data_IF_264109295027
#
_entry.id   IF_264109295027
#
_cell.length_a   1.000
_cell.length_b   1.000
_cell.length_c   1.000
_cell.angle_alpha   90.00
_cell.angle_beta   90.00
_cell.angle_gamma   90.00
#
_symmetry.space_group_name_H-M   'P 1'
#
loop_
_entity.id
_entity.type
_entity.pdbx_description
1 polymer ?
#
# COMPACT_ATOMS: atom_id res chain seq x y z
N UNK A 1 -1.08 42.79 -16.49
CA UNK A 1 -1.28 44.01 -17.22
C UNK A 1 -2.60 44.70 -16.88
N UNK A 2 -2.74 45.17 -15.63
CA UNK A 2 -3.68 46.07 -14.73
C UNK A 2 -4.03 47.35 -15.77
N UNK A 3 -5.01 46.67 -16.72
CA UNK A 3 -5.96 47.99 -17.28
C UNK A 3 -6.92 48.18 -16.00
N UNK A 4 -6.33 49.62 -16.03
CA UNK A 4 -7.21 50.68 -14.54
C UNK A 4 -8.87 50.47 -15.73
N UNK A 5 -9.63 49.83 -15.15
CA UNK A 5 -11.20 49.74 -14.89
C UNK A 5 -11.39 51.54 -14.47
N UNK A 6 -11.98 52.18 -14.96
CA UNK A 6 -12.47 53.62 -15.18
C UNK A 6 -14.06 53.03 -14.75
N UNK A 7 -14.63 52.87 -13.47
CA UNK A 7 -15.50 52.81 -12.84
C UNK A 7 -16.24 54.21 -12.84
N UNK A 8 -16.81 54.28 -14.10
CA UNK A 8 -17.43 55.99 -14.45
C UNK A 8 -18.75 55.50 -13.48
N UNK A 9 -19.17 56.13 -12.34
CA UNK A 9 -20.03 56.14 -11.51
C UNK A 9 -21.63 56.70 -13.06
N UNK A 10 -22.47 56.08 -12.70
CA UNK A 10 -23.75 56.79 -13.11
C UNK A 10 -24.11 58.43 -13.24
N UNK A 11 -23.12 58.91 -12.21
CA UNK A 11 -23.55 60.19 -11.14
C UNK A 11 -22.77 61.18 -12.46
N UNK A 12 -21.63 60.42 -13.06
CA UNK A 12 -20.79 61.31 -13.59
C UNK A 12 -21.15 61.49 -15.66
N UNK A 13 -21.83 60.63 -15.48
CA UNK A 13 -22.93 60.36 -16.99
C UNK A 13 -24.15 61.44 -16.81
N UNK A 14 -24.80 61.75 -16.00
CA UNK A 14 -25.88 62.83 -15.25
C UNK A 14 -25.37 64.03 -15.13
N UNK A 15 -24.10 64.17 -14.96
CA UNK A 15 -23.59 65.52 -15.31
C UNK A 15 -23.38 66.61 -16.43
N UNK A 16 -23.32 65.69 -17.42
CA UNK A 16 -22.86 65.96 -19.02
C UNK A 16 -24.16 66.32 -19.37
N UNK A 17 -25.19 65.89 -18.81
CA UNK A 17 -26.30 66.14 -19.28
C UNK A 17 -26.82 67.72 -18.69
N UNK A 18 -26.10 68.41 -18.10
CA UNK A 18 -26.72 70.05 -17.95
C UNK A 18 -27.29 70.65 -19.35
N UNK A 19 -28.53 70.88 -19.34
CA UNK A 19 -29.30 71.08 -19.94
C UNK A 19 -28.83 72.86 -20.28
N UNK A 20 -28.35 72.82 -21.68
CA UNK A 20 -28.11 74.13 -22.26
C UNK A 20 -29.22 74.39 -22.92
N UNK A 21 -30.11 75.17 -22.39
CA UNK A 21 -32.07 75.80 -22.97
C UNK A 21 -31.25 75.87 -24.24
N UNK A 22 -30.83 75.19 -25.38
CA UNK A 22 -30.58 75.41 -26.89
C UNK A 22 -31.71 75.78 -27.29
N UNK A 23 -32.58 77.69 -27.16
CA UNK A 23 -33.87 77.92 -27.54
C UNK A 23 -32.97 78.09 -29.26
N UNK A 24 -33.77 77.14 -30.03
CA UNK A 24 -33.51 77.42 -31.15
C UNK A 24 -33.90 78.53 -31.89
N UNK A 25 -34.00 79.57 -31.79
CA UNK A 25 -34.24 81.27 -32.22
C UNK A 25 -34.33 81.31 -33.79
N UNK A 26 -35.33 80.83 -34.32
CA UNK A 26 -35.39 81.52 -35.88
C UNK A 26 -36.51 82.78 -35.98
N UNK A 27 -35.57 83.43 -37.12
CA UNK A 27 -36.40 84.46 -37.52
C UNK A 27 -37.33 84.63 -37.95
N UNK A 28 -38.38 85.45 -37.41
CA UNK A 28 -39.48 85.76 -37.77
C UNK A 28 -39.73 86.89 -39.24
N UNK A 29 -40.51 86.26 -40.11
CA UNK A 29 -41.08 86.86 -41.32
C UNK A 29 -41.95 87.95 -41.10
N UNK A 30 -41.87 89.06 -41.95
CA UNK A 30 -42.20 89.89 -41.84
C UNK A 30 -44.04 89.72 -41.63
N UNK A 31 -44.55 88.98 -42.40
CA UNK A 31 -46.05 88.57 -43.01
C UNK A 31 -46.28 87.19 -41.80
N UNK A 32 -45.42 86.87 -40.98
CA UNK A 32 -45.63 86.17 -39.93
C UNK A 32 -45.78 84.90 -40.16
N UNK A 33 -44.49 84.11 -40.07
CA UNK A 33 -43.94 82.88 -40.35
C UNK A 33 -42.50 82.88 -39.57
N UNK A 34 -41.91 81.31 -39.38
CA UNK A 34 -40.31 81.56 -39.05
C UNK A 34 -39.99 80.97 -40.25
N UNK A 35 -38.94 81.24 -40.71
CA UNK A 35 -37.92 81.36 -42.00
C UNK A 35 -38.07 79.91 -42.51
N UNK A 36 -38.42 79.21 -43.53
CA UNK A 36 -38.83 77.98 -43.89
C UNK A 36 -37.30 77.47 -43.62
N UNK A 37 -36.34 77.74 -44.66
CA UNK A 37 -34.78 77.42 -44.84
C UNK A 37 -34.18 77.00 -43.18
N UNK A 38 -34.20 77.99 -42.63
CA UNK A 38 -33.26 78.12 -40.92
C UNK A 38 -34.09 76.61 -40.20
N UNK A 39 -35.52 76.95 -40.71
CA UNK A 39 -36.33 75.80 -39.95
C UNK A 39 -35.72 74.34 -40.88
N UNK A 40 -35.78 74.07 -41.93
CA UNK A 40 -35.55 73.24 -42.50
C UNK A 40 -34.19 72.58 -42.28
N UNK A 41 -33.03 73.55 -42.47
CA UNK A 41 -31.53 72.87 -41.74
C UNK A 41 -31.40 72.74 -40.69
N UNK A 42 -32.22 73.23 -39.70
CA UNK A 42 -32.23 72.64 -38.13
C UNK A 42 -33.00 71.01 -37.82
N UNK A 43 -34.26 71.00 -38.25
CA UNK A 43 -34.69 69.96 -38.30
C UNK A 43 -33.62 68.47 -39.05
N UNK A 44 -32.65 69.12 -40.34
CA UNK A 44 -31.79 68.01 -40.80
C UNK A 44 -30.59 67.79 -40.15
N UNK A 45 -30.56 69.03 -39.26
CA UNK A 45 -28.88 68.72 -38.24
C UNK A 45 -29.46 67.86 -36.96
N UNK A 46 -30.65 68.13 -36.95
CA UNK A 46 -31.13 67.51 -35.30
C UNK A 46 -31.15 65.94 -36.07
N UNK A 47 -31.95 66.03 -36.70
CA UNK A 47 -31.63 64.38 -37.51
C UNK A 47 -30.52 63.80 -37.72
N UNK A 48 -29.28 64.40 -37.89
CA UNK A 48 -28.26 63.74 -38.37
C UNK A 48 -27.56 63.40 -36.96
N UNK A 49 -27.71 64.33 -36.08
CA UNK A 49 -27.60 64.15 -34.70
C UNK A 49 -28.16 63.15 -33.79
N UNK A 50 -29.51 62.84 -33.99
CA UNK A 50 -29.99 62.02 -33.33
C UNK A 50 -29.60 60.32 -34.18
N UNK A 51 -29.43 60.79 -35.18
CA UNK A 51 -28.66 59.54 -36.47
C UNK A 51 -27.36 58.51 -35.47
N UNK A 52 -26.38 59.93 -35.48
CA UNK A 52 -25.00 59.55 -34.60
C UNK A 52 -25.55 58.97 -33.20
N UNK A 53 -26.31 59.32 -32.63
CA UNK A 53 -26.42 59.26 -31.30
C UNK A 53 -27.18 57.64 -30.96
N UNK A 54 -28.22 57.45 -32.28
CA UNK A 54 -28.37 56.01 -32.46
C UNK A 54 -27.55 55.15 -32.59
N UNK A 55 -26.86 55.51 -33.57
CA UNK A 55 -24.99 54.45 -33.85
C UNK A 55 -24.42 54.07 -33.23
N UNK A 56 -24.05 55.36 -31.80
CA UNK A 56 -23.43 55.51 -30.22
C UNK A 56 -24.18 54.60 -29.72
N UNK A 57 -25.13 54.83 -29.56
CA UNK A 57 -25.64 53.71 -28.68
C UNK A 57 -26.15 52.09 -28.87
N UNK A 58 -26.35 52.20 -30.25
CA UNK A 58 -26.20 50.43 -30.57
C UNK A 58 -25.04 49.88 -30.47
N UNK A 59 -23.96 50.84 -30.71
CA UNK A 59 -21.90 50.46 -30.73
C UNK A 59 -22.08 50.38 -28.96
N UNK A 60 -22.57 50.96 -28.17
CA UNK A 60 -22.37 50.36 -26.48
C UNK A 60 -23.16 49.55 -26.18
N UNK A 61 -24.48 48.93 -27.33
CA UNK A 61 -25.15 48.29 -26.85
C UNK A 61 -24.56 46.27 -27.12
N UNK A 62 -23.75 46.99 -28.22
CA UNK A 62 -23.20 45.81 -29.02
C UNK A 62 -21.98 45.50 -27.98
N UNK A 63 -20.97 46.44 -27.41
CA UNK A 63 -19.98 46.45 -26.71
C UNK A 63 -20.51 45.31 -25.04
N UNK A 64 -21.89 45.72 -24.26
CA UNK A 64 -22.31 45.62 -23.43
C UNK A 64 -22.63 43.81 -23.40
N UNK A 65 -23.56 43.54 -24.85
CA UNK A 65 -23.70 42.15 -25.61
C UNK A 65 -22.29 41.48 -25.22
N UNK A 66 -21.25 41.94 -25.76
CA UNK A 66 -19.72 40.92 -25.84
C UNK A 66 -19.43 40.98 -24.42
N UNK A 67 -19.30 41.90 -23.52
CA UNK A 67 -19.03 41.86 -22.25
C UNK A 67 -19.67 40.73 -21.52
N UNK A 68 -20.90 40.85 -21.49
CA UNK A 68 -21.96 39.92 -21.04
C UNK A 68 -21.52 38.47 -21.53
N UNK A 69 -21.14 38.52 -22.73
CA UNK A 69 -21.43 37.08 -23.45
C UNK A 69 -19.70 35.97 -22.81
N UNK A 70 -18.48 37.95 -22.51
CA UNK A 70 -17.33 37.28 -21.85
C UNK A 70 -17.79 36.43 -20.79
N UNK A 71 -18.62 37.58 -20.08
CA UNK A 71 -18.58 37.19 -18.43
C UNK A 71 -19.34 35.63 -18.19
N UNK A 72 -20.62 35.37 -18.87
CA UNK A 72 -20.95 34.20 -18.80
C UNK A 72 -20.40 33.29 -19.26
N UNK A 73 -19.04 33.28 -19.84
CA UNK A 73 -17.74 32.19 -20.37
C UNK A 73 -17.15 32.12 -19.22
N UNK A 74 -16.79 33.32 -18.56
CA UNK A 74 -15.64 33.14 -17.62
C UNK A 74 -16.27 32.48 -16.53
N UNK A 75 -17.67 32.79 -16.06
CA UNK A 75 -18.02 32.19 -14.70
C UNK A 75 -18.51 30.53 -14.83
N UNK A 76 -18.93 30.15 -16.38
CA UNK A 76 -18.82 28.38 -16.51
C UNK A 76 -17.64 27.86 -16.38
N UNK A 77 -16.37 28.84 -16.65
CA UNK A 77 -15.35 28.06 -16.87
C UNK A 77 -14.74 27.90 -15.17
N UNK A 78 -15.26 28.79 -14.54
CA UNK A 78 -15.02 28.99 -13.12
C UNK A 78 -15.74 27.99 -12.27
N UNK A 79 -17.02 27.62 -12.59
CA UNK A 79 -17.99 26.71 -11.85
C UNK A 79 -17.81 25.03 -12.48
N UNK A 80 -17.01 25.02 -13.54
CA UNK A 80 -16.29 23.80 -13.75
C UNK A 80 -15.25 23.32 -13.39
N UNK A 81 -14.06 24.38 -13.22
CA UNK A 81 -13.03 24.69 -11.90
C UNK A 81 -13.43 24.46 -10.93
N UNK A 82 -14.30 24.85 -10.05
CA UNK A 82 -15.17 24.81 -8.94
C UNK A 82 -15.59 23.04 -8.60
N UNK A 83 -15.88 22.35 -9.17
CA UNK A 83 -16.32 21.18 -9.88
C UNK A 83 -15.27 20.05 -9.79
N UNK A 84 -14.42 20.62 -10.79
CA UNK A 84 -13.23 19.31 -10.47
C UNK A 84 -12.55 19.27 -9.37
N UNK A 85 -12.31 20.34 -8.34
CA UNK A 85 -11.76 20.47 -6.87
C UNK A 85 -12.43 19.80 -6.22
N UNK A 86 -13.79 20.29 -6.06
CA UNK A 86 -14.71 19.53 -5.32
C UNK A 86 -14.30 17.95 -5.32
N UNK A 87 -14.25 17.18 -6.77
CA UNK A 87 -14.93 16.04 -7.13
C UNK A 87 -13.50 15.29 -6.52
N UNK A 88 -12.23 16.19 -7.19
CA UNK A 88 -10.77 15.60 -6.69
C UNK A 88 -10.65 15.93 -4.64
N UNK A 89 -10.87 16.75 -4.20
CA UNK A 89 -10.81 16.47 -2.66
C UNK A 89 -12.25 15.34 -2.77
N UNK A 90 -12.77 15.07 -2.92
CA UNK A 90 -13.81 14.13 -2.47
C UNK A 90 -13.14 12.45 -2.79
N UNK A 91 -12.20 12.53 -3.93
CA UNK A 91 -11.02 11.47 -4.23
C UNK A 91 -10.24 11.56 -3.45
N UNK A 92 -9.32 12.38 -2.98
CA UNK A 92 -8.28 12.45 -1.82
C UNK A 92 -8.69 11.87 -0.70
N UNK A 93 -9.76 12.09 0.08
CA UNK A 93 -10.39 12.30 1.48
C UNK A 93 -10.51 10.75 0.94
N UNK A 94 -10.87 10.08 -0.07
CA UNK A 94 -11.34 8.61 0.05
C UNK A 94 -9.93 7.70 -0.12
N UNK A 95 -8.74 8.87 -0.81
CA UNK A 95 -7.89 7.72 -0.57
C UNK A 95 -6.87 7.48 0.51
N UNK A 96 -7.39 8.93 1.08
CA UNK A 96 -6.60 9.30 2.89
C UNK A 96 -7.32 8.05 3.52
N UNK A 97 -8.62 8.16 3.49
CA UNK A 97 -9.42 6.76 4.30
C UNK A 97 -8.63 5.03 3.88
N UNK A 98 -8.13 5.14 3.13
CA UNK A 98 -7.53 3.94 2.26
C UNK A 98 -6.59 3.46 3.34
N UNK A 99 -5.37 4.73 3.22
CA UNK A 99 -4.36 4.49 3.53
C UNK A 99 -4.33 4.61 5.18
N UNK A 100 -5.02 4.97 5.91
CA UNK A 100 -5.51 5.08 6.87
C UNK A 100 -6.05 3.55 7.80
N UNK A 101 -6.63 2.47 6.96
CA UNK A 101 -7.56 1.47 7.02
C UNK A 101 -5.99 0.20 6.84
N UNK A 102 -5.23 0.74 5.81
CA UNK A 102 -3.60 -0.08 5.81
C UNK A 102 -2.76 0.18 6.51
N UNK A 103 -2.79 1.34 6.94
CA UNK A 103 -1.65 1.63 8.32
C UNK A 103 -2.04 0.84 9.38
N UNK A 104 -3.40 0.63 9.47
CA UNK A 104 -4.14 0.02 10.98
C UNK A 104 -4.12 -1.65 10.96
N UNK A 105 -4.01 -2.45 10.01
CA UNK A 105 -3.55 -3.67 9.21
C UNK A 105 -2.07 -3.98 9.44
N UNK A 106 -1.62 -3.08 9.00
CA UNK A 106 0.23 -3.03 9.16
C UNK A 106 0.80 -3.05 10.63
N UNK A 107 0.24 -2.60 11.34
CA UNK A 107 0.07 -2.31 12.73
C UNK A 107 -0.51 -3.52 13.64
N UNK A 108 -1.63 -3.90 12.80
CA UNK A 108 -2.27 -5.83 13.67
C UNK A 108 -0.79 -6.18 13.43
N UNK A 109 -0.65 -6.19 12.27
CA UNK A 109 0.70 -7.70 11.47
C UNK A 109 1.80 -7.54 12.26
N UNK A 110 2.56 -5.90 12.76
CA UNK A 110 3.59 -5.72 13.33
C UNK A 110 3.19 -6.36 14.66
N UNK A 111 2.43 -6.26 15.90
CA UNK A 111 1.90 -6.58 16.99
C UNK A 111 1.96 -8.01 16.95
N UNK A 112 1.40 -9.18 15.78
CA UNK A 112 1.05 -10.30 15.31
C UNK A 112 2.71 -10.87 15.41
N UNK A 113 3.46 -10.18 14.34
CA UNK A 113 4.67 -11.07 14.69
C UNK A 113 5.55 -10.42 16.01
N UNK A 114 5.41 -9.74 16.75
CA UNK A 114 6.05 -9.33 18.35
C UNK A 114 5.55 -10.44 18.79
N UNK A 115 3.64 -10.86 18.64
CA UNK A 115 4.00 -11.64 20.02
C UNK A 115 4.21 -13.26 19.87
N UNK A 116 4.20 -13.46 18.50
CA UNK A 116 5.06 -14.76 17.74
C UNK A 116 6.39 -14.97 18.37
N UNK A 117 7.49 -13.79 17.92
CA UNK A 117 8.53 -13.56 18.60
C UNK A 117 8.93 -13.74 20.01
N UNK A 118 7.66 -13.36 20.76
CA UNK A 118 7.96 -13.63 22.07
C UNK A 118 7.53 -14.96 22.49
N UNK A 119 6.94 -15.83 21.94
CA UNK A 119 6.11 -17.18 22.09
C UNK A 119 7.64 -18.44 21.36
N UNK A 120 8.17 -17.71 20.24
CA UNK A 120 8.95 -18.43 20.12
C UNK A 120 10.34 -18.35 20.80
N UNK A 121 10.81 -17.10 21.39
CA UNK A 121 11.66 -17.28 22.43
C UNK A 121 11.47 -18.27 23.59
N UNK A 122 10.08 -18.39 24.03
CA UNK A 122 9.62 -19.49 24.87
C UNK A 122 10.28 -20.74 24.64
N UNK A 123 9.57 -21.02 23.58
CA UNK A 123 9.89 -22.45 23.04
C UNK A 123 11.23 -22.62 23.18
N UNK A 124 12.15 -21.41 22.47
CA UNK A 124 13.70 -21.58 22.62
C UNK A 124 14.31 -21.99 23.72
N UNK A 125 14.20 -21.67 25.19
CA UNK A 125 14.20 -21.53 27.12
C UNK A 125 13.56 -22.98 26.95
N UNK A 126 12.41 -23.21 26.66
CA UNK A 126 11.92 -24.59 27.19
C UNK A 126 12.59 -25.66 26.51
N UNK A 127 13.23 -25.74 25.01
CA UNK A 127 14.02 -26.67 24.69
C UNK A 127 15.53 -26.57 25.66
N UNK A 128 16.11 -25.43 25.78
CA UNK A 128 17.16 -26.00 26.27
C UNK A 128 16.78 -26.35 27.46
N UNK A 129 16.32 -26.41 28.99
CA UNK A 129 15.77 -26.92 29.68
C UNK A 129 15.47 -28.11 29.29
N UNK A 130 14.90 -28.95 28.62
CA UNK A 130 14.99 -30.07 27.90
C UNK A 130 15.96 -30.80 28.17
N UNK A 131 16.80 -30.22 27.28
CA UNK A 131 18.04 -30.36 26.74
C UNK A 131 19.16 -30.71 27.88
N UNK A 132 19.35 -29.91 29.04
CA UNK A 132 19.49 -29.75 30.42
C UNK A 132 19.29 -30.36 30.87
N UNK A 133 17.70 -31.23 31.10
CA UNK A 133 16.97 -32.27 32.00
C UNK A 133 17.96 -33.54 30.91
N UNK A 134 18.02 -33.92 29.70
CA UNK A 134 18.19 -34.97 28.94
C UNK A 134 19.63 -35.44 29.38
N UNK A 135 20.41 -34.07 29.21
CA UNK A 135 22.22 -34.43 29.31
C UNK A 135 22.02 -34.86 31.12
N UNK A 136 21.71 -34.34 32.15
CA UNK A 136 21.40 -34.84 33.11
C UNK A 136 20.83 -36.22 33.32
N UNK A 137 20.15 -36.70 33.06
CA UNK A 137 19.72 -38.10 32.97
C UNK A 137 20.66 -38.77 32.35
N UNK A 138 21.13 -38.49 31.12
CA UNK A 138 22.56 -38.96 30.88
C UNK A 138 23.60 -39.25 31.30
N UNK A 139 24.03 -38.20 32.48
CA UNK A 139 24.76 -38.56 33.10
C UNK A 139 24.48 -39.25 34.94
N UNK A 140 23.18 -39.53 34.59
CA UNK A 140 22.40 -39.92 36.09
C UNK A 140 22.28 -41.50 35.62
N UNK A 141 22.06 -41.97 34.78
CA UNK A 141 22.04 -42.96 33.92
C UNK A 141 23.20 -43.69 34.18
N UNK A 142 23.30 -44.74 35.33
CA UNK A 142 24.37 -45.99 35.33
C UNK A 142 25.29 -46.02 34.42
N UNK A 143 26.38 -45.71 34.96
CA UNK A 143 27.89 -45.78 34.34
C UNK A 143 28.07 -47.12 33.45
N UNK A 144 28.66 -46.95 32.35
CA UNK A 144 29.21 -48.30 31.47
C UNK A 144 29.35 -49.48 32.56
N UNK A 145 30.15 -48.83 33.18
CA UNK A 145 30.99 -49.93 34.73
C UNK A 145 29.65 -50.45 35.48
N UNK A 146 28.48 -50.01 35.67
CA UNK A 146 27.22 -50.83 35.89
C UNK A 146 26.49 -51.47 35.22
N UNK A 147 26.27 -50.85 34.60
CA UNK A 147 26.42 -52.59 32.90
C UNK A 147 26.89 -53.56 33.12
N UNK A 148 28.07 -53.41 32.62
CA UNK A 148 29.02 -54.61 32.62
C UNK A 148 29.00 -55.34 33.89
N UNK A 149 28.61 -54.92 34.95
CA UNK A 149 28.64 -55.50 36.60
C UNK A 149 27.76 -56.00 36.15
N UNK A 150 26.39 -55.91 35.54
CA UNK A 150 25.27 -56.45 35.81
C UNK A 150 25.45 -57.47 34.77
N UNK A 151 26.30 -57.20 33.73
CA UNK A 151 26.19 -58.35 32.76
C UNK A 151 27.15 -59.77 33.63
N UNK A 152 28.63 -59.38 34.47
CA UNK A 152 29.05 -59.98 34.67
C UNK A 152 28.16 -60.69 35.51
N UNK A 153 27.27 -60.39 36.29
CA UNK A 153 26.62 -61.36 37.60
C UNK A 153 25.07 -62.31 36.91
N UNK A 154 25.17 -61.46 35.87
CA UNK A 154 23.91 -62.37 34.91
C UNK A 154 24.47 -63.51 34.42
N UNK A 155 25.80 -63.39 33.87
CA UNK A 155 26.36 -64.68 32.94
C UNK A 155 27.13 -65.67 34.88
N UNK A 156 27.39 -65.04 35.66
CA UNK A 156 27.51 -66.09 36.73
C UNK A 156 26.70 -66.76 36.67
N UNK A 157 25.54 -66.12 37.01
CA UNK A 157 23.80 -66.68 37.17
C UNK A 157 23.45 -67.82 36.21
N UNK A 158 23.68 -67.61 35.45
CA UNK A 158 23.90 -68.69 33.87
C UNK A 158 24.59 -69.54 34.50
N UNK A 159 25.94 -69.60 34.67
CA UNK A 159 27.06 -70.83 34.96
C UNK A 159 26.33 -71.37 35.48
N UNK A 160 26.07 -70.89 36.88
CA UNK A 160 25.19 -71.60 38.27
C UNK A 160 24.07 -72.41 37.78
N UNK A 161 23.32 -72.00 37.00
CA UNK A 161 22.29 -72.93 36.71
C UNK A 161 22.57 -73.55 35.21
N UNK A 162 23.36 -73.65 34.97
CA UNK A 162 23.93 -74.15 33.81
C UNK A 162 24.42 -75.65 34.71
N UNK A 163 25.35 -75.53 35.66
CA UNK A 163 25.79 -76.26 36.57
C UNK A 163 24.98 -77.07 37.32
N UNK A 164 23.63 -76.01 37.91
CA UNK A 164 22.92 -77.19 38.40
C UNK A 164 21.76 -78.03 37.78
N UNK A 165 21.92 -77.43 36.40
CA UNK A 165 20.72 -78.56 35.09
C UNK A 165 21.98 -79.61 35.20
N UNK A 166 23.01 -79.63 34.88
CA UNK A 166 24.40 -80.76 34.83
C UNK A 166 24.28 -81.67 36.12
N UNK A 167 24.25 -80.98 37.38
CA UNK A 167 23.90 -81.82 38.46
C UNK A 167 22.61 -82.54 38.78
N UNK A 168 21.41 -82.22 38.11
CA UNK A 168 20.42 -82.64 37.83
C UNK A 168 20.28 -83.85 37.08
N UNK A 169 20.81 -83.50 35.87
CA UNK A 169 20.65 -84.47 34.90
C UNK A 169 21.78 -85.68 35.09
N UNK A 170 22.84 -85.42 35.52
CA UNK A 170 23.54 -86.42 36.34
C UNK A 170 22.86 -87.42 37.52
N UNK A 171 22.08 -86.86 38.71
CA UNK A 171 21.08 -87.35 39.15
C UNK A 171 19.97 -88.22 38.45
N UNK A 172 19.55 -87.65 37.58
CA UNK A 172 18.42 -88.54 37.27
C UNK A 172 19.07 -89.85 36.01
N UNK A 173 20.14 -89.59 35.65
CA UNK A 173 20.85 -90.76 35.03
C UNK A 173 20.99 -91.62 36.23
N UNK A 174 21.84 -91.19 37.55
CA UNK A 174 21.97 -92.56 38.65
C UNK A 174 20.59 -92.87 38.91
N UNK A 175 19.45 -91.62 39.29
CA UNK A 175 18.16 -92.59 39.39
C UNK A 175 17.52 -93.52 38.22
N UNK A 176 17.82 -93.50 36.71
CA UNK A 176 17.87 -94.71 36.02
C UNK A 176 18.01 -95.56 35.78
N UNK A 177 19.52 -95.57 36.49
CA UNK A 177 20.21 -96.90 37.06
C UNK A 177 20.08 -97.23 38.07
N UNK A 178 19.73 -97.14 39.49
CA UNK A 178 19.06 -97.39 40.36
C UNK A 178 17.75 -98.07 40.29
N UNK A 179 16.79 -97.47 39.21
CA UNK A 179 15.48 -97.31 38.87
C UNK A 179 15.60 -98.96 38.13
N UNK A 180 16.61 -99.26 36.62
CA UNK A 180 17.17 -100.33 36.58
C UNK A 180 17.78 -101.66 37.40
N UNK A 181 18.53 -101.61 38.28
CA UNK A 181 19.10 -102.30 39.69
C UNK A 181 17.74 -102.83 39.97
N UNK A 182 16.99 -102.00 40.39
CA UNK A 182 15.44 -102.36 41.14
C UNK A 182 14.76 -102.50 40.74
N UNK A 183 14.63 -102.96 39.25
CA UNK A 183 13.19 -103.35 38.62
C UNK A 183 14.23 -105.05 38.17
N UNK A 184 15.45 -105.22 38.40
CA UNK A 184 16.47 -106.28 38.17
C UNK A 184 16.34 -107.16 39.37
N UNK A 185 16.58 -106.27 40.43
CA UNK A 185 16.27 -107.19 41.94
C UNK A 185 14.57 -107.15 42.42
N UNK A 186 13.57 -106.69 41.34
CA UNK A 186 12.33 -106.95 41.46
C UNK A 186 12.04 -108.15 40.71
N UNK A 187 12.31 -108.70 39.48
CA UNK A 187 12.63 -109.62 38.70
C UNK A 187 13.38 -110.78 39.73
N UNK A 188 14.38 -110.84 39.96
CA UNK A 188 14.59 -111.84 41.10
C UNK A 188 13.91 -112.12 42.16
N UNK A 189 13.38 -110.90 42.71
CA UNK A 189 12.13 -111.54 44.02
C UNK A 189 10.77 -111.89 43.34
N UNK A 190 10.56 -111.61 42.23
CA UNK A 190 9.10 -111.93 41.41
C UNK A 190 9.05 -114.29 41.38
N UNK A 191 10.29 -114.52 41.73
CA UNK A 191 10.27 -115.75 42.27
C UNK A 191 9.59 -116.34 43.82
N UNK A 192 8.95 -115.58 44.65
CA UNK A 192 7.92 -115.62 45.33
C UNK A 192 7.18 -114.42 45.38
N UNK A 193 5.77 -115.04 46.02
CA UNK A 193 4.35 -114.88 45.84
C UNK A 193 4.12 -113.31 47.23
N UNK A 194 3.12 -112.70 45.89
CA UNK A 194 2.03 -112.03 46.66
C UNK A 194 2.37 -110.31 46.79
N UNK A 195 1.44 -109.28 46.64
CA UNK A 195 0.44 -108.55 46.75
C UNK A 195 1.16 -106.99 46.55
N UNK A 196 0.77 -106.35 46.05
CA UNK A 196 -0.08 -104.70 45.97
C UNK A 196 0.87 -103.69 45.55
N UNK A 197 0.62 -102.81 44.66
CA UNK A 197 0.16 -101.29 44.73
C UNK A 197 0.56 -100.80 43.37
N UNK A 198 -0.42 -100.94 42.25
CA UNK A 198 -0.33 -99.93 41.42
C UNK A 198 -1.28 -98.38 41.48
N UNK A 199 0.09 -97.23 41.62
CA UNK A 199 -0.48 -96.12 42.12
C UNK A 199 0.56 -95.21 41.66
N UNK A 200 1.43 -95.03 40.63
CA UNK A 200 2.08 -94.15 39.97
C UNK A 200 2.05 -93.62 38.65
N UNK A 201 1.22 -94.36 37.97
CA UNK A 201 1.07 -93.26 36.48
C UNK A 201 0.34 -92.60 36.18
N UNK A 202 -0.56 -92.37 37.00
CA UNK A 202 -1.18 -91.02 37.51
C UNK A 202 -1.14 -89.90 37.48
N UNK A 203 0.22 -89.77 37.92
CA UNK A 203 0.99 -88.55 38.26
C UNK A 203 1.37 -87.50 37.69
N UNK A 204 2.16 -88.16 36.66
CA UNK A 204 2.96 -87.19 35.50
C UNK A 204 2.23 -87.07 34.46
N UNK A 205 1.19 -87.57 34.10
CA UNK A 205 0.49 -87.32 32.81
C UNK A 205 -0.59 -86.10 33.41
N UNK A 206 -0.81 -85.76 34.47
CA UNK A 206 -1.45 -84.37 34.89
C UNK A 206 -0.50 -83.56 35.08
N UNK A 207 0.35 -83.86 35.46
CA UNK A 207 1.34 -82.44 35.94
C UNK A 207 1.64 -81.59 34.55
N UNK A 208 2.00 -82.30 33.17
CA UNK A 208 2.13 -82.20 32.76
C UNK A 208 1.04 -81.63 31.31
N UNK A 209 0.17 -81.96 31.64
CA UNK A 209 -1.75 -81.63 31.02
C UNK A 209 -1.80 -80.13 31.63
N UNK A 210 -1.31 -80.42 32.91
CA UNK A 210 -1.25 -78.85 33.76
C UNK A 210 -0.99 -77.40 33.28
N UNK A 211 0.67 -77.57 32.81
CA UNK A 211 1.44 -76.99 32.52
C UNK A 211 0.98 -76.32 31.46
N UNK A 212 0.62 -77.39 30.06
CA UNK A 212 0.00 -77.04 28.67
C UNK A 212 -1.16 -76.52 29.03
N UNK A 213 -2.59 -76.47 29.71
CA UNK A 213 -3.50 -75.67 30.18
C UNK A 213 -2.94 -74.09 30.55
N UNK A 214 -1.98 -74.15 30.95
CA UNK A 214 -1.04 -72.41 31.90
C UNK A 214 -1.15 -71.72 30.71
N UNK A 215 -0.37 -72.12 29.66
CA UNK A 215 0.28 -71.62 28.67
C UNK A 215 -0.26 -71.16 27.60
N UNK A 216 -1.32 -72.35 27.46
CA UNK A 216 -2.57 -71.76 26.43
C UNK A 216 -3.56 -70.58 27.05
N UNK A 217 -4.10 -70.63 28.25
CA UNK A 217 -4.65 -69.49 29.15
C UNK A 217 -3.42 -68.13 29.19
N UNK A 218 -2.57 -68.20 29.31
CA UNK A 218 -1.51 -67.17 28.82
C UNK A 218 -1.30 -66.38 27.31
N UNK A 219 -1.51 -67.39 26.40
CA UNK A 219 -1.28 -67.48 25.09
C UNK A 219 -3.02 -66.60 24.93
N UNK A 220 -3.26 -67.35 25.15
CA UNK A 220 -5.05 -66.66 25.31
C UNK A 220 -5.17 -65.65 25.39
N UNK A 221 -4.30 -64.92 26.85
CA UNK A 221 -4.63 -63.08 27.24
C UNK A 221 -3.96 -62.50 26.46
N UNK A 222 -2.57 -63.20 26.26
CA UNK A 222 -1.50 -62.37 25.21
C UNK A 222 -2.66 -61.16 23.74
N UNK A 223 -3.10 -62.70 23.43
CA UNK A 223 -3.98 -62.70 21.62
C UNK A 223 -5.08 -61.61 22.10
N UNK A 224 -5.74 -61.59 23.53
CA UNK A 224 -6.88 -60.49 23.22
C UNK A 224 -6.13 -59.15 24.00
N UNK A 225 -5.11 -59.07 24.23
CA UNK A 225 -4.19 -57.59 24.10
C UNK A 225 -3.49 -57.77 23.00
N UNK A 226 -3.33 -58.10 21.92
CA UNK A 226 -3.06 -57.81 20.72
C UNK A 226 -4.25 -57.49 20.27
N UNK A 227 -5.55 -57.65 19.89
CA UNK A 227 -6.66 -57.29 19.73
C UNK A 227 -6.69 -55.73 20.33
N UNK A 228 -6.89 -56.00 21.21
CA UNK A 228 -7.11 -54.59 21.70
C UNK A 228 -6.69 -53.32 21.28
N UNK A 229 -4.73 -53.60 21.34
CA UNK A 229 -3.96 -52.65 20.80
C UNK A 229 -4.43 -52.32 19.06
N UNK A 230 -4.75 -53.97 18.34
CA UNK A 230 -4.76 -53.45 16.90
C UNK A 230 -6.17 -52.58 16.84
N UNK A 231 -6.96 -52.87 17.85
CA UNK A 231 -8.59 -51.77 17.66
C UNK A 231 -8.30 -50.65 17.79
N UNK A 232 -7.32 -49.87 18.94
CA UNK A 232 -6.58 -48.62 19.52
C UNK A 232 -6.03 -48.50 17.91
N UNK A 233 -5.16 -48.62 17.61
CA UNK A 233 -4.08 -48.14 16.10
C UNK A 233 -5.14 -47.97 15.25
N UNK A 234 -6.45 -48.94 15.04
CA UNK A 234 -7.18 -48.69 14.03
C UNK A 234 -8.11 -47.52 14.25
N UNK A 235 -8.37 -46.82 15.11
CA UNK A 235 -9.07 -45.85 15.74
C UNK A 235 -8.36 -44.20 15.35
N UNK A 236 -7.44 -44.72 16.44
CA UNK A 236 -6.24 -43.74 15.72
C UNK A 236 -5.38 -43.19 14.35
N UNK A 237 -5.52 -44.53 13.51
CA UNK A 237 -5.16 -43.92 12.09
C UNK A 237 -6.35 -43.63 11.45
N UNK A 238 -7.80 -43.73 11.58
CA UNK A 238 -9.00 -43.03 11.07
C UNK A 238 -8.91 -41.47 11.40
N UNK A 239 -8.19 -41.84 12.72
CA UNK A 239 -8.68 -40.01 13.29
C UNK A 239 -7.20 -39.12 12.32
N UNK A 240 -6.45 -39.82 12.50
CA UNK A 240 -5.12 -39.07 11.76
C UNK A 240 -5.69 -38.96 10.27
N UNK A 241 -6.02 -39.87 9.24
CA UNK A 241 -6.62 -40.20 8.22
C UNK A 241 -7.50 -38.97 8.04
N UNK A 242 -8.74 -38.51 9.10
CA UNK A 242 -9.53 -37.82 8.82
C UNK A 242 -8.60 -36.38 9.03
N UNK A 243 -7.93 -36.17 9.99
CA UNK A 243 -7.20 -34.58 10.25
C UNK A 243 -6.11 -34.55 8.89
N UNK A 244 -5.58 -35.18 8.67
CA UNK A 244 -4.99 -35.40 7.30
C UNK A 244 -5.84 -34.97 5.96
N UNK A 245 -7.24 -35.60 5.42
CA UNK A 245 -7.95 -34.33 4.39
C UNK A 245 -8.55 -33.47 4.94
N UNK A 246 -8.66 -32.76 6.21
CA UNK A 246 -8.92 -31.63 6.40
C UNK A 246 -7.89 -30.38 6.59
N UNK A 247 -6.32 -30.90 6.83
CA UNK A 247 -5.40 -30.59 5.85
C UNK A 247 -4.86 -30.45 4.91
N UNK A 248 -5.43 -31.23 3.90
CA UNK A 248 -5.64 -31.30 2.56
C UNK A 248 -6.11 -29.99 1.96
N UNK A 249 -7.47 -30.03 2.35
CA UNK A 249 -8.51 -28.67 2.16
C UNK A 249 -8.26 -27.31 2.49
N UNK A 250 -7.65 -27.83 3.67
CA UNK A 250 -6.93 -26.05 4.61
C UNK A 250 -6.16 -25.42 3.47
N UNK A 251 -4.98 -26.17 3.05
CA UNK A 251 -3.93 -25.92 2.40
C UNK A 251 -4.31 -25.63 0.82
N UNK A 252 -5.22 -26.43 0.17
CA UNK A 252 -5.81 -25.81 -0.80
C UNK A 252 -6.58 -24.62 -0.71
N UNK A 253 -7.55 -24.09 0.17
CA UNK A 253 -8.21 -22.97 0.29
C UNK A 253 -6.98 -21.56 0.52
N UNK A 254 -6.11 -22.03 1.36
CA UNK A 254 -4.93 -20.76 1.33
C UNK A 254 -3.94 -20.62 0.07
N UNK A 255 -3.70 -21.72 -0.33
CA UNK A 255 -2.85 -21.68 -1.65
C UNK A 255 -4.13 -20.74 -2.89
N UNK A 256 -5.40 -21.03 -2.98
CA UNK A 256 -6.63 -20.28 -3.87
C UNK A 256 -6.73 -18.88 -3.25
N UNK A 257 -6.47 -18.55 -1.83
CA UNK A 257 -6.62 -17.45 -1.77
C UNK A 257 -4.94 -16.85 -2.08
N UNK A 258 -3.51 -17.28 -1.95
CA UNK A 258 -2.87 -16.64 -2.33
C UNK A 258 -2.83 -16.40 -3.70
N UNK A 259 -3.23 -17.32 -4.57
CA UNK A 259 -3.39 -16.95 -5.92
C UNK A 259 -4.53 -15.70 -6.29
N UNK A 260 -5.61 -15.52 -5.42
CA UNK A 260 -5.85 -14.21 -5.45
C UNK A 260 -5.57 -12.80 -5.32
N UNK A 261 -4.63 -13.08 -4.11
CA UNK A 261 -4.03 -12.16 -3.66
C UNK A 261 -3.13 -11.66 -4.48
N UNK A 262 -2.02 -12.67 -5.27
CA UNK A 262 -1.49 -12.40 -6.42
C UNK A 262 -2.24 -11.37 -7.56
N UNK A 263 -2.86 -12.16 -8.08
CA UNK A 263 -3.72 -11.08 -9.01
C UNK A 263 -4.22 -10.08 -8.59
N UNK A 264 -4.40 -9.68 -7.86
CA UNK A 264 -4.75 -8.26 -7.08
C UNK A 264 -3.66 -7.31 -6.76
N UNK A 265 -2.49 -8.38 -6.24
CA UNK A 265 -1.01 -7.61 -6.13
C UNK A 265 -0.94 -6.95 -7.77
N UNK A 266 -0.78 -7.83 -8.60
CA UNK A 266 -0.56 -7.54 -10.35
C UNK A 266 -1.24 -5.88 -10.22
N UNK A 267 -2.56 -6.13 -10.58
CA UNK A 267 -3.46 -5.56 -10.80
C UNK A 267 -3.21 -3.80 -10.34
N UNK A 268 -2.97 -4.27 -9.22
CA UNK A 268 -2.90 -2.72 -8.74
C UNK A 268 -1.51 -2.36 -8.75
N UNK A 269 -0.40 -3.29 -9.46
CA UNK A 269 0.84 -2.99 -9.97
C UNK A 269 1.14 -2.03 -10.85
N UNK A 270 0.09 -2.28 -11.88
CA UNK A 270 -0.19 -2.11 -13.28
C UNK A 270 -1.05 -0.69 -13.31
N UNK A 271 -1.94 -0.41 -12.34
CA UNK A 271 -2.61 0.60 -12.04
C UNK A 271 -1.78 2.00 -11.71
N UNK A 272 -0.92 1.16 -10.86
CA UNK A 272 -0.06 2.42 -10.03
C UNK A 272 1.03 2.99 -11.46
N UNK A 273 1.41 2.03 -12.09
CA UNK A 273 2.24 2.40 -13.43
C UNK A 273 1.85 3.00 -14.21
N UNK A 274 0.55 2.77 -14.61
CA UNK A 274 -0.44 3.71 -15.84
C UNK A 274 -0.69 4.88 -14.91
N UNK A 275 -0.92 5.44 -13.85
CA UNK A 275 -1.01 6.77 -13.38
C UNK A 275 -0.09 7.00 -13.14
N UNK A 276 1.37 6.76 -12.75
CA UNK A 276 2.64 7.18 -13.23
C UNK A 276 3.31 8.16 -13.84
N UNK A 277 2.93 6.93 -15.53
CA UNK A 277 3.51 7.20 -16.51
C UNK A 277 2.09 8.24 -17.30
N UNK A 278 1.15 8.16 -16.62
CA UNK A 278 -0.35 9.43 -17.22
C UNK A 278 0.52 11.02 -16.23
N UNK A 279 0.52 11.33 -15.23
CA UNK A 279 1.31 11.56 -14.72
C UNK A 279 2.53 12.83 -15.04
N UNK A 280 3.55 11.99 -15.51
CA UNK A 280 4.89 12.04 -15.85
C UNK A 280 5.06 12.54 -17.25
N UNK A 281 3.98 12.06 -18.03
CA UNK A 281 3.46 13.22 -19.41
C UNK A 281 2.81 14.17 -19.12
N UNK A 282 1.86 14.46 -18.50
CA UNK A 282 1.72 15.91 -17.74
C UNK A 282 2.36 15.93 -17.48
N UNK A 283 3.52 16.12 -16.64
CA UNK A 283 4.32 17.09 -16.25
C UNK A 283 5.26 17.63 -17.43
N UNK A 284 5.47 16.76 -18.20
CA UNK A 284 6.87 16.88 -19.37
C UNK A 284 6.07 17.93 -20.19
N UNK A 285 4.30 17.76 -20.76
CA UNK A 285 3.56 18.88 -21.30
C UNK A 285 3.80 20.18 -20.65
N UNK A 286 3.38 20.22 -19.24
CA UNK A 286 3.08 21.41 -18.90
C UNK A 286 4.89 22.16 -18.27
N UNK A 287 5.72 21.56 -18.92
CA UNK A 287 7.10 21.80 -18.24
C UNK A 287 7.43 22.57 -19.06
N UNK A 288 7.46 21.71 -20.37
CA UNK A 288 7.39 21.99 -22.37
C UNK A 288 6.35 23.73 -22.41
N UNK A 289 5.21 23.27 -21.87
CA UNK A 289 4.64 24.81 -22.08
C UNK A 289 4.97 26.21 -21.04
N UNK A 290 5.54 26.12 -20.39
CA UNK A 290 6.42 26.78 -19.27
C UNK A 290 7.54 27.36 -19.98
N UNK A 291 8.74 26.42 -20.27
CA UNK A 291 9.36 26.70 -21.29
C UNK A 291 9.55 27.37 -22.43
N UNK A 292 8.29 27.00 -23.24
CA UNK A 292 8.28 27.87 -24.32
C UNK A 292 7.56 29.42 -24.18
N UNK A 293 6.95 29.18 -22.59
CA UNK A 293 6.16 30.59 -22.63
C UNK A 293 7.53 31.54 -21.77
N UNK A 294 8.83 31.19 -21.10
CA UNK A 294 10.13 31.88 -20.64
C UNK A 294 10.57 32.25 -22.10
N UNK A 295 10.94 31.40 -23.18
CA UNK A 295 10.89 31.60 -24.51
C UNK A 295 10.52 32.84 -25.27
N UNK A 296 9.29 32.75 -25.06
CA UNK A 296 8.78 33.94 -25.87
C UNK A 296 8.99 35.53 -25.13
N UNK A 297 9.05 35.18 -23.44
CA UNK A 297 8.69 36.62 -22.72
C UNK A 297 10.28 36.82 -23.26
N UNK A 298 11.72 36.24 -23.03
CA UNK A 298 12.86 36.14 -22.95
C UNK A 298 13.23 37.51 -24.16
N UNK A 299 12.33 36.54 -25.52
CA UNK A 299 12.74 37.18 -27.14
C UNK A 299 11.45 38.34 -27.04
N UNK A 300 10.53 38.87 -26.68
CA UNK A 300 9.82 39.91 -26.64
C UNK A 300 10.78 40.95 -25.68
N UNK A 301 11.72 40.96 -24.56
CA UNK A 301 11.98 41.61 -23.71
C UNK A 301 13.54 42.31 -24.60
N UNK A 302 14.08 41.32 -24.99
CA UNK A 302 15.51 41.03 -26.50
C UNK A 302 14.83 42.02 -27.50
N UNK A 303 13.56 42.09 -27.94
CA UNK A 303 13.25 43.11 -29.01
C UNK A 303 13.10 44.41 -27.95
N UNK A 304 12.16 44.62 -26.90
CA UNK A 304 12.01 46.04 -26.42
C UNK A 304 13.56 46.58 -26.44
N UNK A 305 14.65 45.79 -25.46
CA UNK A 305 15.61 45.88 -25.33
C UNK A 305 16.71 46.19 -26.86
N UNK A 306 16.66 45.78 -27.83
CA UNK A 306 17.20 46.36 -28.60
C UNK A 306 16.32 48.34 -29.18
N UNK A 307 15.17 47.88 -29.27
CA UNK A 307 14.03 49.04 -30.01
C UNK A 307 14.82 50.57 -28.80
N UNK A 308 14.80 50.26 -27.34
CA UNK A 308 15.23 51.04 -26.39
C UNK A 308 16.76 51.46 -26.75
N UNK A 309 17.85 50.60 -27.56
CA UNK A 309 19.08 50.78 -27.38
C UNK A 309 18.95 51.64 -28.35
N UNK A 310 18.08 51.79 -29.75
CA UNK A 310 17.98 52.68 -31.14
C UNK A 310 17.59 53.92 -30.39
N UNK A 311 16.62 54.08 -29.57
CA UNK A 311 15.90 54.95 -29.27
C UNK A 311 16.98 56.05 -28.27
N UNK A 312 18.06 55.16 -27.72
CA UNK A 312 18.84 55.70 -27.09
C UNK A 312 20.33 56.23 -28.21
N UNK A 313 20.76 55.51 -28.94
CA UNK A 313 21.54 55.76 -30.57
C UNK A 313 21.10 57.02 -30.92
N UNK A 314 19.68 57.32 -30.95
CA UNK A 314 18.97 58.48 -31.54
C UNK A 314 18.99 59.52 -30.72
N UNK A 315 18.78 59.72 -29.66
CA UNK A 315 18.71 60.53 -28.65
C UNK A 315 20.16 60.89 -28.78
N UNK A 316 20.87 60.51 -28.37
CA UNK A 316 22.28 60.59 -28.40
C UNK A 316 23.10 61.66 -29.64
N UNK A 317 22.37 61.38 -30.86
CA UNK A 317 22.58 62.08 -32.39
C UNK A 317 21.89 63.30 -32.01
N UNK A 318 20.43 63.42 -31.54
CA UNK A 318 20.20 64.59 -31.46
C UNK A 318 20.79 65.41 -30.23
N UNK A 319 21.09 65.31 -29.41
CA UNK A 319 21.45 65.60 -28.39
C UNK A 319 23.22 66.24 -28.90
N UNK A 320 23.43 65.52 -29.42
CA UNK A 320 25.39 65.77 -30.01
C UNK A 320 24.58 67.31 -31.18
N UNK A 321 24.24 66.88 -32.03
CA UNK A 321 23.95 67.99 -33.31
C UNK A 321 23.30 69.11 -32.85
N UNK A 322 22.99 69.50 -31.56
CA UNK A 322 22.11 70.72 -30.78
C UNK A 322 23.42 71.81 -30.63
N UNK A 323 24.59 70.98 -30.07
CA UNK A 323 25.73 71.49 -29.60
C UNK A 323 26.50 72.03 -30.36
N UNK A 324 26.28 71.88 -31.69
CA UNK A 324 28.05 72.21 -33.07
C UNK A 324 27.07 73.70 -33.39
N UNK A 325 25.52 73.85 -33.42
CA UNK A 325 25.46 74.82 -34.12
C UNK A 325 24.81 75.91 -33.25
N UNK A 326 24.79 75.66 -31.57
CA UNK A 326 24.90 77.06 -30.97
C UNK A 326 26.30 77.38 -30.60
N UNK A 327 26.96 77.70 -31.62
CA UNK A 327 27.49 78.76 -31.55
C UNK A 327 27.08 80.38 -32.12
N UNK A 328 26.45 80.80 -30.60
CA UNK A 328 25.68 81.95 -30.83
C UNK A 328 26.61 83.45 -30.73
N UNK A 329 26.54 83.76 -32.53
CA UNK A 329 27.61 84.80 -32.64
C UNK A 329 27.44 85.68 -31.83
N UNK A 330 28.78 86.63 -31.49
CA UNK A 330 28.90 87.47 -30.67
C UNK A 330 27.34 89.08 -31.11
N UNK A 331 27.41 88.58 -32.36
CA UNK A 331 26.02 89.46 -33.14
C UNK A 331 24.78 89.43 -32.60
N UNK A 332 24.40 87.95 -32.39
CA UNK A 332 23.25 87.51 -31.52
C UNK A 332 22.92 87.92 -30.13
N UNK A 333 24.03 87.60 -29.04
CA UNK A 333 24.12 88.40 -27.82
C UNK A 333 23.81 89.80 -27.88
N UNK A 334 24.40 90.67 -28.56
CA UNK A 334 24.71 91.71 -28.55
C UNK A 334 23.07 92.75 -29.33
N UNK A 335 22.66 91.57 -30.42
CA UNK A 335 21.58 92.73 -30.85
C UNK A 335 19.87 91.74 -28.85
N UNK A 336 20.25 91.04 -28.51
CA UNK A 336 19.55 90.90 -27.54
C UNK A 336 19.96 91.88 -25.96
N UNK A 337 20.90 92.17 -26.37
CA UNK A 337 21.43 93.55 -25.09
C UNK A 337 20.62 94.73 -25.71
N UNK A 338 20.78 95.16 -27.33
CA UNK A 338 20.19 96.67 -27.19
C UNK A 338 18.70 96.13 -27.43
N UNK A 339 17.62 95.37 -27.70
CA UNK A 339 16.18 94.84 -27.16
C UNK A 339 15.89 95.64 -25.63
N UNK A 340 16.97 94.86 -24.97
CA UNK A 340 17.02 94.62 -23.63
C UNK A 340 17.09 96.38 -22.86
N UNK A 341 18.13 96.81 -23.49
CA UNK A 341 18.19 98.46 -23.27
C UNK A 341 17.21 99.24 -23.57
N UNK A 342 16.44 99.03 -25.03
CA UNK A 342 15.29 99.63 -25.36
C UNK A 342 14.24 99.60 -24.73
N UNK A 343 14.13 98.74 -23.85
CA UNK A 343 12.84 98.34 -23.25
C UNK A 343 12.93 98.63 -21.42
N UNK A 344 13.78 99.31 -20.82
CA UNK A 344 13.88 100.16 -20.32
C UNK A 344 14.05 101.40 -19.88
N UNK A 345 13.75 102.26 -21.37
CA UNK A 345 14.01 103.35 -21.96
C UNK A 345 12.14 104.21 -22.17
N UNK A 346 11.36 102.96 -21.60
CA UNK A 346 9.52 103.44 -21.97
C UNK A 346 9.20 103.22 -20.45
#
# INVERSE_FOLDING_TARGET
MTQNSVQLALSELRDESQVKDSEALFKKELFGGYNVKQVTEYIESLTVKLHDAEESCNFKIDEFVSITTKLKQERDLYGEMFNMCKNSKIEMEAQNQQLKNELNEQKISEQECADLKDQLKQLELMVEDLNGELENYAKGNVTEDHYEKLLAENENKMKKYEKDVQERNELLAENEKLKKQYEEAIQEKRLLPFEKKGLREQNEATHEKGALFSENKDLQEQYKIVIKERNTLLVENNILANQNKRLTVNLWKSNEKNEELRAVNIKTKLKLNKMSSEFESRSDVYSQKYQRNIDKISESMKNTMNILKYEIEDADLLFKRNFSDISLTNEDTRLIREQAIKKKEV
#
